data_IF_641656338445
#
_entry.id   IF_641656338445
#
_cell.length_a   1.000
_cell.length_b   1.000
_cell.length_c   1.000
_cell.angle_alpha   90.00
_cell.angle_beta   90.00
_cell.angle_gamma   90.00
#
_symmetry.space_group_name_H-M   'P 1'
#
loop_
_entity.id
_entity.type
_entity.pdbx_description
1 polymer ?
#
# COMPACT_ATOMS: atom_id res chain seq x y z
N UNK A 1 -2.81 -2.12 0.98
CA UNK A 1 -2.43 -1.16 1.93
C UNK A 1 -1.86 -2.50 3.22
N UNK A 2 -0.86 -2.09 4.03
CA UNK A 2 -0.14 -3.18 4.34
C UNK A 2 0.57 -4.18 3.37
N UNK A 3 1.87 -3.77 4.03
CA UNK A 3 2.99 -4.25 2.78
C UNK A 3 3.62 -5.39 3.15
N UNK A 4 2.82 -6.29 3.39
CA UNK A 4 3.16 -7.60 4.01
C UNK A 4 3.38 -8.66 2.91
N UNK A 5 4.33 -9.97 3.18
CA UNK A 5 4.22 -10.93 1.74
C UNK A 5 3.49 -10.82 0.79
N UNK A 6 2.29 -11.33 1.15
CA UNK A 6 0.69 -11.19 0.11
C UNK A 6 0.64 -10.26 -0.94
N UNK A 7 0.87 -9.13 0.14
CA UNK A 7 0.93 -8.27 -0.85
C UNK A 7 1.63 -7.40 -1.75
N UNK A 8 2.89 -8.06 -0.75
CA UNK A 8 3.97 -7.97 -1.97
C UNK A 8 3.86 -8.84 -3.30
N UNK A 9 3.43 -10.02 -3.36
CA UNK A 9 3.51 -10.71 -4.40
C UNK A 9 2.32 -10.29 -5.05
N UNK A 10 1.00 -9.91 -4.88
CA UNK A 10 0.05 -9.49 -5.08
C UNK A 10 0.38 -7.96 -6.21
N UNK A 11 0.74 -7.06 -5.51
CA UNK A 11 1.21 -6.18 -6.16
C UNK A 11 1.97 -6.23 -7.19
N UNK A 12 3.17 -6.97 -7.01
CA UNK A 12 4.21 -7.57 -8.26
C UNK A 12 3.67 -7.77 -9.11
N UNK A 13 2.82 -9.07 -9.15
CA UNK A 13 1.82 -9.34 -10.38
C UNK A 13 0.73 -8.60 -10.71
N UNK A 14 0.11 -7.43 -10.15
CA UNK A 14 -0.13 -6.40 -10.99
C UNK A 14 1.07 -5.56 -11.72
N UNK A 15 1.82 -5.32 -11.24
CA UNK A 15 2.85 -4.51 -12.28
C UNK A 15 3.43 -5.20 -13.17
N UNK A 16 3.32 -6.03 -13.71
CA UNK A 16 3.77 -6.89 -14.65
C UNK A 16 2.78 -6.62 -15.82
N UNK A 17 1.38 -6.20 -15.37
CA UNK A 17 0.98 -5.87 -16.06
C UNK A 17 0.83 -4.30 -16.44
N UNK A 18 1.83 -3.44 -16.01
CA UNK A 18 2.25 -2.26 -16.43
C UNK A 18 0.85 -1.25 -15.60
N UNK A 19 0.33 -2.18 -14.26
CA UNK A 19 -0.66 -1.24 -13.52
C UNK A 19 0.33 -0.33 -12.47
N UNK A 20 -0.17 0.59 -12.63
CA UNK A 20 0.60 1.56 -11.27
C UNK A 20 -0.19 0.73 -10.11
N UNK A 21 1.25 0.65 -8.83
CA UNK A 21 0.67 -0.17 -7.58
C UNK A 21 1.41 0.45 -6.69
N UNK A 22 0.89 1.07 -5.88
CA UNK A 22 0.98 1.82 -4.67
C UNK A 22 0.89 0.84 -3.29
N UNK A 23 1.85 0.78 -2.38
CA UNK A 23 2.16 0.11 -1.51
C UNK A 23 2.32 1.24 -0.05
N UNK A 24 1.56 0.94 1.02
CA UNK A 24 1.60 1.65 2.09
C UNK A 24 1.49 0.20 3.56
N UNK A 25 2.34 1.32 4.54
CA UNK A 25 2.57 0.31 5.81
C UNK A 25 3.33 1.32 6.78
N UNK A 26 3.01 1.30 7.85
CA UNK A 26 3.37 2.03 9.04
C UNK A 26 5.07 1.19 9.13
N UNK A 27 5.26 -0.07 8.91
CA UNK A 27 6.18 -0.67 9.36
C UNK A 27 7.50 -0.57 8.49
N UNK A 28 8.66 -0.32 8.35
CA UNK A 28 9.55 0.25 7.81
C UNK A 28 10.34 -0.92 7.06
N UNK A 29 10.41 -2.27 8.13
CA UNK A 29 10.77 -2.94 7.33
C UNK A 29 10.22 -3.71 5.83
N UNK A 30 8.76 -3.47 6.17
CA UNK A 30 7.78 -3.98 5.15
C UNK A 30 7.77 -2.89 3.73
N UNK A 31 7.99 -1.58 4.24
CA UNK A 31 8.68 -0.74 2.75
C UNK A 31 9.30 -0.83 2.24
N UNK A 32 10.73 -1.07 3.17
CA UNK A 32 12.30 -1.47 2.77
C UNK A 32 12.10 -2.47 1.09
N UNK A 33 11.15 -3.94 2.21
CA UNK A 33 11.02 -4.80 0.76
C UNK A 33 10.30 -4.23 -0.32
N UNK A 34 9.22 -3.59 -0.43
CA UNK A 34 8.76 -2.54 -1.39
C UNK A 34 9.53 -2.27 -2.26
N UNK A 35 10.24 -0.88 -1.64
CA UNK A 35 11.18 -0.02 -2.02
C UNK A 35 12.04 -1.01 -3.12
N UNK A 36 12.94 -2.54 -2.67
CA UNK A 36 13.62 -3.27 -3.26
C UNK A 36 13.23 -3.82 -4.41
N UNK A 37 11.77 -4.18 -4.48
CA UNK A 37 10.90 -4.31 -5.32
C UNK A 37 10.93 -3.15 -6.43
N UNK A 38 11.66 -2.20 -6.37
CA UNK A 38 11.08 -1.32 -7.03
C UNK A 38 9.70 -0.69 -7.62
N UNK A 39 8.65 -1.57 -6.45
CA UNK A 39 7.39 -0.41 -6.26
C UNK A 39 7.10 0.89 -5.52
N UNK A 40 6.10 1.35 -5.72
CA UNK A 40 6.00 2.88 -5.56
C UNK A 40 5.27 2.50 -4.39
N UNK A 41 5.71 3.47 -3.56
CA UNK A 41 5.97 3.02 -1.47
C UNK A 41 5.36 4.80 -1.30
N UNK A 42 4.50 4.46 0.09
CA UNK A 42 4.03 5.56 0.90
C UNK A 42 4.23 5.09 2.19
N UNK A 43 5.29 5.08 3.59
CA UNK A 43 5.88 5.15 4.88
C UNK A 43 4.77 6.12 5.79
N UNK A 44 3.91 5.12 6.34
CA UNK A 44 3.09 5.79 7.05
C UNK A 44 1.60 5.10 7.13
N UNK A 45 0.50 5.89 7.88
CA UNK A 45 -0.49 5.56 8.14
C UNK A 45 -1.17 5.84 7.06
N UNK A 46 -2.07 5.48 6.08
CA UNK A 46 -2.95 5.63 4.86
C UNK A 46 -4.02 6.00 5.30
N UNK A 47 -4.42 6.34 6.68
CA UNK A 47 -5.64 6.79 6.91
C UNK A 47 -5.76 8.16 7.85
N UNK A 48 -4.25 8.41 8.28
CA UNK A 48 -4.05 9.88 8.98
C UNK A 48 -4.26 11.26 7.87
N UNK A 49 -4.31 12.05 8.80
CA UNK A 49 -3.80 13.11 7.87
C UNK A 49 -3.11 13.56 7.44
N UNK A 50 -2.22 13.47 7.84
CA UNK A 50 -0.97 13.64 7.06
C UNK A 50 -1.00 12.58 5.78
N UNK A 51 -1.27 11.03 5.38
CA UNK A 51 -1.58 10.45 4.27
C UNK A 51 -2.51 11.05 3.26
N UNK A 52 -3.57 12.32 4.18
CA UNK A 52 -4.54 13.08 3.32
C UNK A 52 -3.49 14.07 2.04
N UNK A 53 -2.94 14.46 2.83
CA UNK A 53 -1.77 15.61 2.09
C UNK A 53 -0.64 15.23 1.34
N UNK A 54 -0.07 13.69 1.46
CA UNK A 54 0.82 13.56 0.82
C UNK A 54 0.83 11.76 0.14
N UNK A 55 -0.09 11.27 0.63
CA UNK A 55 -0.14 9.63 -0.37
C UNK A 55 -1.14 10.48 -1.71
N UNK A 56 -0.11 10.13 -2.80
CA UNK A 56 -0.44 10.51 -3.83
C UNK A 56 -1.46 9.14 -5.01
N UNK A 57 -2.31 9.58 -4.29
CA UNK A 57 -3.45 8.77 -5.20
C UNK A 57 -4.07 8.70 -6.60
N UNK A 58 -3.59 9.57 -7.02
CA UNK A 58 -3.60 10.10 -8.62
C UNK A 58 -3.23 8.99 -9.96
N UNK A 59 -4.51 8.26 -10.35
CA UNK A 59 -4.47 7.40 -11.30
C UNK A 59 -4.37 6.56 -10.75
N UNK A 60 -4.88 6.15 -9.00
CA UNK A 60 -4.94 4.67 -8.75
C UNK A 60 -7.31 4.59 -8.35
N UNK A 61 -7.55 4.00 -8.42
CA UNK A 61 -8.73 3.88 -8.42
C UNK A 61 -9.20 2.83 -7.62
N UNK A 62 -8.54 1.82 -6.99
CA UNK A 62 -9.00 0.74 -6.12
C UNK A 62 -8.09 0.37 -5.03
N UNK A 63 -8.43 0.28 -4.11
CA UNK A 63 -7.57 -0.65 -2.58
C UNK A 63 -8.15 -1.30 -2.65
N UNK A 64 -6.93 -2.28 -1.83
CA UNK A 64 -7.06 -3.30 -1.00
C UNK A 64 -6.43 -3.69 0.06
N UNK A 65 -6.95 -3.47 0.90
CA UNK A 65 -6.75 -3.77 2.38
C UNK A 65 -6.03 -5.08 2.67
N UNK A 66 -5.03 -5.59 3.20
CA UNK A 66 -4.39 -6.40 3.51
C UNK A 66 -3.48 -6.59 4.98
N UNK A 67 -4.11 -5.93 5.58
CA UNK A 67 -3.12 -5.71 7.43
C UNK A 67 -3.77 -6.95 7.83
N UNK A 68 -3.26 -7.41 8.66
CA UNK A 68 -3.40 -8.42 10.22
C UNK A 68 -5.14 -7.94 10.61
N UNK A 69 -5.26 -6.34 10.45
CA UNK A 69 -6.36 -6.01 11.30
C UNK A 69 -7.27 -6.10 10.11
N UNK A 70 -8.29 -6.59 10.94
CA UNK A 70 -9.57 -6.53 10.05
C UNK A 70 -10.23 -5.08 10.24
N UNK A 71 -10.83 -4.63 11.39
CA UNK A 71 -10.90 -2.91 11.68
C UNK A 71 -10.56 -2.05 11.36
N UNK A 72 -8.87 -1.96 11.09
CA UNK A 72 -8.16 -1.33 10.19
C UNK A 72 -8.54 -1.45 8.58
N UNK A 73 -8.95 -2.42 8.45
CA UNK A 73 -9.02 -2.68 6.40
C UNK A 73 -10.32 -2.19 6.51
N UNK A 74 -11.68 -2.14 7.33
CA UNK A 74 -12.47 -1.56 7.34
C UNK A 74 -12.54 0.16 7.33
N UNK A 75 -11.83 0.55 8.36
CA UNK A 75 -11.61 1.83 7.78
C UNK A 75 -10.77 2.15 7.22
N UNK A 76 -9.95 1.68 6.24
CA UNK A 76 -9.35 1.60 4.98
C UNK A 76 -9.99 2.07 3.94
N UNK A 77 -11.28 1.35 3.73
CA UNK A 77 -11.90 1.37 2.64
C UNK A 77 -13.38 2.09 2.70
N UNK A 78 -13.37 2.98 3.88
CA UNK A 78 -14.66 3.58 3.80
C UNK A 78 -14.96 5.04 2.95
#
# INVERSE_FOLDING_TARGET
MGANRVAREIGQALSRYDRRVLMTDSNWEYISQVRMLGLDYYYGNPISSHADDNLNLIGIGQVVALTPDQHFNIMACM
#
